data_IF_139873024071
#
_entry.id   IF_139873024071
#
_cell.length_a   1.000
_cell.length_b   1.000
_cell.length_c   1.000
_cell.angle_alpha   90.00
_cell.angle_beta   90.00
_cell.angle_gamma   90.00
#
_symmetry.space_group_name_H-M   'P 1'
#
loop_
_entity.id
_entity.type
_entity.pdbx_description
1 polymer ?
#
# COMPACT_ATOMS: atom_id res chain seq x y z
N UNK A 1 -26.23 -26.85 7.90
CA UNK A 1 -25.25 -27.38 6.82
C UNK A 1 -24.21 -26.33 6.13
N UNK A 2 -25.03 -25.43 5.37
CA UNK A 2 -24.01 -24.46 4.59
C UNK A 2 -23.76 -23.41 5.49
N UNK A 3 -24.16 -23.36 6.89
CA UNK A 3 -23.20 -22.56 7.71
C UNK A 3 -21.70 -22.61 7.76
N UNK A 4 -21.70 -24.50 7.90
CA UNK A 4 -20.29 -24.68 8.27
C UNK A 4 -19.68 -24.70 7.10
N UNK A 5 -20.09 -24.78 5.90
CA UNK A 5 -19.49 -24.91 4.91
C UNK A 5 -18.47 -23.63 4.16
N UNK A 6 -19.79 -22.50 4.28
CA UNK A 6 -19.14 -21.41 4.49
C UNK A 6 -18.15 -21.19 5.75
N UNK A 7 -18.15 -21.15 6.90
CA UNK A 7 -16.77 -21.17 7.96
C UNK A 7 -15.60 -22.06 7.57
N UNK A 8 -15.89 -23.15 6.69
CA UNK A 8 -14.73 -23.62 6.39
C UNK A 8 -14.18 -22.84 4.88
N UNK A 9 -15.03 -22.74 4.03
CA UNK A 9 -14.18 -22.01 3.23
C UNK A 9 -13.72 -20.26 3.19
N UNK A 10 -14.26 -19.80 4.30
CA UNK A 10 -13.80 -18.65 4.88
C UNK A 10 -12.17 -18.99 5.76
N UNK A 11 -12.17 -19.85 6.54
CA UNK A 11 -11.07 -20.31 7.03
C UNK A 11 -10.31 -20.83 6.18
N UNK A 12 -10.47 -21.43 4.85
CA UNK A 12 -9.63 -21.60 3.76
C UNK A 12 -9.00 -20.18 2.91
N UNK A 13 -9.94 -19.48 2.76
CA UNK A 13 -10.26 -18.15 2.22
C UNK A 13 -9.14 -17.39 3.25
N UNK A 14 -9.14 -17.39 4.64
CA UNK A 14 -8.50 -16.53 5.48
C UNK A 14 -6.98 -17.27 5.64
N UNK A 15 -6.73 -18.73 5.35
CA UNK A 15 -5.19 -19.20 5.79
C UNK A 15 -4.77 -19.29 3.93
N UNK A 16 -5.19 -18.67 3.26
CA UNK A 16 -5.13 -18.38 1.91
C UNK A 16 -4.81 -17.12 1.06
N UNK A 17 -3.50 -16.84 1.00
CA UNK A 17 -4.36 -15.02 0.18
C UNK A 17 -5.04 -14.82 -0.86
N UNK A 18 -6.33 -14.53 -0.24
CA UNK A 18 -7.24 -14.62 -1.75
C UNK A 18 -7.17 -13.41 -2.17
N UNK A 19 -6.67 -13.14 -3.61
CA UNK A 19 -7.09 -11.84 -4.70
C UNK A 19 -8.32 -11.89 -5.05
N UNK A 20 -8.59 -10.39 -5.91
CA UNK A 20 -10.04 -10.54 -6.12
C UNK A 20 -10.37 -11.53 -7.10
N UNK A 21 -9.51 -11.80 -8.51
CA UNK A 21 -9.94 -12.85 -9.23
C UNK A 21 -9.93 -14.30 -8.44
N UNK A 22 -9.09 -14.15 -7.42
CA UNK A 22 -9.87 -15.61 -7.14
C UNK A 22 -11.38 -15.72 -5.93
N UNK A 23 -11.23 -14.64 -5.58
CA UNK A 23 -12.48 -14.50 -5.05
C UNK A 23 -13.73 -14.37 -6.19
N UNK A 24 -14.27 -13.87 -7.64
CA UNK A 24 -14.71 -13.43 -8.67
C UNK A 24 -14.65 -15.05 -8.68
N UNK A 25 -13.86 -16.08 -8.88
CA UNK A 25 -14.10 -17.15 -9.39
C UNK A 25 -14.77 -18.29 -8.72
N UNK A 26 -14.55 -18.02 -7.11
CA UNK A 26 -15.63 -19.07 -5.59
C UNK A 26 -16.85 -18.10 -6.05
N UNK A 27 -17.14 -17.03 -6.13
CA UNK A 27 -18.25 -16.37 -6.36
C UNK A 27 -19.72 -17.00 -7.39
N UNK A 28 -18.68 -16.96 -8.61
CA UNK A 28 -19.45 -17.64 -9.76
C UNK A 28 -19.59 -19.02 -9.99
N UNK A 29 -18.41 -19.60 -9.31
CA UNK A 29 -18.99 -21.07 -9.01
C UNK A 29 -19.77 -21.71 -7.87
N UNK A 30 -20.21 -20.47 -6.93
CA UNK A 30 -21.18 -20.30 -6.26
C UNK A 30 -22.47 -20.16 -6.43
N UNK A 31 -22.43 -19.04 -7.50
CA UNK A 31 -23.54 -18.88 -8.16
C UNK A 31 -23.97 -19.98 -8.74
N UNK A 32 -23.19 -20.49 -9.69
CA UNK A 32 -23.40 -21.63 -10.77
C UNK A 32 -24.29 -22.46 -10.26
N UNK A 33 -23.49 -23.14 -8.56
CA UNK A 33 -23.83 -23.94 -7.93
C UNK A 33 -25.50 -23.76 -7.55
N UNK A 34 -25.78 -22.04 -7.19
CA UNK A 34 -26.67 -22.02 -6.64
C UNK A 34 -27.66 -21.84 -7.52
N UNK A 35 -27.79 -22.05 -9.08
CA UNK A 35 -28.87 -22.51 -10.31
C UNK A 35 -29.83 -23.41 -9.34
N UNK A 36 -29.01 -24.64 -8.87
CA UNK A 36 -29.48 -25.92 -8.38
C UNK A 36 -30.25 -25.52 -7.29
N UNK A 37 -29.64 -24.65 -5.76
CA UNK A 37 -30.02 -24.82 -4.51
C UNK A 37 -30.05 -23.48 -4.32
N UNK A 38 -30.98 -22.92 -3.51
CA UNK A 38 -31.31 -22.03 -2.13
C UNK A 38 -30.62 -20.80 -2.10
N UNK A 39 -31.74 -19.10 -1.93
CA UNK A 39 -31.28 -17.98 -1.81
C UNK A 39 -30.40 -17.73 -0.78
N UNK A 40 -29.89 -18.41 -0.65
CA UNK A 40 -28.59 -18.25 0.80
C UNK A 40 -27.26 -18.28 0.31
N UNK A 41 -27.31 -19.03 -0.89
CA UNK A 41 -26.18 -19.37 -1.34
C UNK A 41 -25.27 -18.10 -2.68
N UNK A 42 -26.58 -17.80 -2.83
CA UNK A 42 -26.53 -16.23 -4.11
C UNK A 42 -26.02 -15.29 -2.77
N UNK A 43 -27.24 -15.13 -1.63
CA UNK A 43 -26.36 -13.87 -0.49
C UNK A 43 -24.41 -13.90 -0.63
N UNK A 44 -24.40 -15.41 -0.35
CA UNK A 44 -22.86 -15.54 0.72
C UNK A 44 -22.13 -15.65 -0.70
N UNK A 45 -22.29 -15.56 -1.40
CA UNK A 45 -21.56 -15.34 -3.66
C UNK A 45 -21.17 -13.47 -3.31
N UNK A 46 -22.05 -13.19 -3.12
CA UNK A 46 -22.42 -11.35 -2.76
C UNK A 46 -21.44 -10.53 -1.67
N UNK A 47 -21.72 -11.63 -0.96
CA UNK A 47 -20.79 -11.26 0.16
C UNK A 47 -19.37 -11.00 -0.03
N UNK A 48 -18.95 -12.35 -0.87
CA UNK A 48 -17.02 -12.59 -1.29
C UNK A 48 -17.12 -11.62 -1.87
N UNK A 49 -18.04 -11.43 -3.08
CA UNK A 49 -17.48 -10.04 -3.73
C UNK A 49 -17.24 -8.98 -3.13
N UNK A 50 -18.29 -8.51 -2.38
CA UNK A 50 -18.15 -7.34 -2.02
C UNK A 50 -17.04 -6.84 -0.63
N UNK A 51 -16.58 -7.68 -0.21
CA UNK A 51 -15.67 -8.15 0.96
C UNK A 51 -14.34 -7.79 0.02
N UNK A 52 -14.24 -8.27 -1.12
CA UNK A 52 -12.91 -8.51 -1.37
C UNK A 52 -12.27 -7.32 -2.34
N UNK A 53 -13.75 -6.90 -3.03
CA UNK A 53 -13.76 -5.24 -3.40
C UNK A 53 -13.31 -4.14 -2.47
N UNK A 54 -13.55 -4.34 -0.97
CA UNK A 54 -13.85 -3.88 0.07
C UNK A 54 -12.05 -3.93 0.28
N UNK A 55 -11.44 -5.05 0.23
CA UNK A 55 -9.99 -5.14 1.01
C UNK A 55 -8.95 -4.40 -0.31
N UNK A 56 -9.66 -4.97 -1.45
CA UNK A 56 -8.83 -3.91 -2.75
C UNK A 56 -8.60 -2.43 -2.46
N UNK A 57 -9.53 -1.95 -2.10
CA UNK A 57 -9.67 -0.71 -2.06
C UNK A 57 -9.05 -0.20 -0.61
N UNK A 58 -8.87 -0.86 0.57
CA UNK A 58 -8.05 -0.52 1.93
C UNK A 58 -6.89 -0.72 1.44
N UNK A 59 -6.73 -2.04 0.62
CA UNK A 59 -4.76 -1.57 0.60
C UNK A 59 -4.21 -1.02 -0.48
N UNK A 60 -4.98 -0.44 -1.81
CA UNK A 60 -4.63 0.55 -2.51
C UNK A 60 -4.75 2.00 -1.29
N UNK A 61 -5.67 1.82 -0.71
CA UNK A 61 -5.53 3.42 0.16
C UNK A 61 -4.41 3.19 1.53
N UNK A 62 -3.83 1.80 1.66
CA UNK A 62 -3.07 2.17 2.70
C UNK A 62 -1.50 1.83 2.25
N UNK A 63 -1.36 1.78 0.46
CA UNK A 63 -0.67 1.67 0.05
C UNK A 63 -0.12 3.15 -0.95
N UNK A 64 -1.69 4.00 -1.09
CA UNK A 64 -0.62 5.24 -1.23
C UNK A 64 0.09 6.14 -0.18
N UNK A 65 -0.78 5.81 1.09
CA UNK A 65 -0.87 6.73 2.27
C UNK A 65 0.86 6.00 2.38
N UNK A 66 1.42 5.23 2.56
CA UNK A 66 3.14 4.32 2.76
C UNK A 66 3.77 5.03 1.23
N UNK A 67 3.61 5.23 0.32
CA UNK A 67 4.09 6.22 -0.86
C UNK A 67 3.99 7.70 -0.97
N UNK A 68 3.04 8.22 -0.26
CA UNK A 68 3.03 9.20 0.24
C UNK A 68 4.01 9.92 1.30
N UNK A 69 3.55 9.25 2.45
CA UNK A 69 5.15 9.60 3.62
C UNK A 69 6.57 9.64 3.02
N UNK A 70 6.49 8.33 2.35
CA UNK A 70 8.07 7.76 2.13
C UNK A 70 8.49 9.23 1.20
N UNK A 71 7.46 9.39 0.12
CA UNK A 71 7.75 10.66 -0.58
C UNK A 71 8.00 12.01 0.36
N UNK A 72 7.31 12.23 0.74
CA UNK A 72 7.69 14.05 1.86
C UNK A 72 8.69 13.82 2.67
N UNK A 73 9.11 12.26 2.93
CA UNK A 73 10.65 12.17 3.76
C UNK A 73 11.30 12.66 3.07
N UNK A 74 11.49 11.53 1.83
CA UNK A 74 12.10 12.16 1.08
C UNK A 74 12.53 13.03 0.16
N UNK A 75 11.72 14.36 0.18
CA UNK A 75 11.80 15.63 0.13
C UNK A 75 12.45 16.39 1.06
N UNK A 76 11.79 16.13 1.97
CA UNK A 76 12.62 17.11 3.41
C UNK A 76 13.93 16.26 3.85
N UNK A 77 15.00 15.32 3.20
CA UNK A 77 16.05 15.14 3.50
C UNK A 77 16.27 15.98 2.00
N UNK A 78 15.62 15.92 0.46
CA UNK A 78 16.71 16.05 -0.28
C UNK A 78 16.77 17.69 0.01
N UNK A 79 15.51 18.26 0.61
CA UNK A 79 16.20 19.89 0.67
C UNK A 79 16.68 20.18 2.07
N UNK A 80 17.36 18.84 2.90
CA UNK A 80 18.26 19.36 3.95
C UNK A 80 19.61 19.10 3.19
N UNK A 81 19.98 18.10 2.50
CA UNK A 81 20.87 17.24 1.51
C UNK A 81 21.78 19.25 1.06
N UNK A 82 19.93 19.59 -0.02
CA UNK A 82 20.68 20.97 -0.49
C UNK A 82 21.00 22.22 -0.18
N UNK A 83 20.75 22.35 1.84
CA UNK A 83 21.11 23.09 2.56
C UNK A 83 22.90 23.04 2.96
N UNK A 84 22.44 21.73 2.99
CA UNK A 84 24.37 21.53 3.06
C UNK A 84 25.16 21.52 2.44
N UNK A 85 24.99 21.19 1.41
CA UNK A 85 25.12 21.80 -0.52
C UNK A 85 25.97 22.87 0.08
N UNK A 86 24.34 23.51 -0.20
CA UNK A 86 24.95 25.39 -0.13
C UNK A 86 25.83 26.06 0.98
N UNK A 87 25.46 25.40 1.96
CA UNK A 87 26.46 25.90 3.44
C UNK A 87 27.53 25.36 3.47
N UNK A 88 28.29 24.30 2.59
CA UNK A 88 29.58 23.79 2.24
C UNK A 88 30.45 24.37 0.95
N UNK A 89 29.51 25.22 0.17
CA UNK A 89 29.97 25.55 -0.81
C UNK A 89 30.30 26.86 -0.05
N UNK A 90 29.69 28.00 0.33
CA UNK A 90 29.89 28.89 1.05
C UNK A 90 31.07 29.06 2.46
N UNK A 91 31.51 28.06 2.56
CA UNK A 91 32.95 27.95 3.34
C UNK A 91 34.09 28.57 2.57
N UNK A 92 34.47 27.80 1.38
CA UNK A 92 35.39 28.35 0.49
C UNK A 92 35.84 29.41 0.55
N UNK A 93 34.78 30.11 0.47
CA UNK A 93 34.93 32.13 0.20
C UNK A 93 35.95 32.84 1.48
N UNK A 94 35.34 32.31 2.79
CA UNK A 94 35.76 32.78 4.08
C UNK A 94 37.13 32.65 4.12
N UNK A 95 38.37 31.43 3.67
CA UNK A 95 39.27 31.17 3.61
C UNK A 95 40.53 32.03 3.24
N UNK A 96 40.29 32.23 1.89
CA UNK A 96 41.41 33.55 1.73
C UNK A 96 41.49 34.49 1.97
N UNK A 97 40.86 35.33 2.65
CA UNK A 97 41.07 36.97 3.10
C UNK A 97 41.84 36.43 4.41
N UNK A 98 42.82 36.77 4.23
CA UNK A 98 43.67 37.26 5.70
C UNK A 98 45.13 37.26 5.37
N UNK A 99 46.19 37.99 5.42
CA UNK A 99 46.63 39.33 4.90
C UNK A 99 47.89 38.72 4.64
N UNK A 100 48.65 40.13 3.42
CA UNK A 100 49.72 39.95 3.33
C UNK A 100 50.57 40.14 4.11
N UNK A 101 52.01 39.34 3.72
CA UNK A 101 52.83 39.79 5.49
C UNK A 101 53.98 41.12 4.79
N UNK A 102 53.40 42.26 5.95
CA UNK A 102 54.48 43.02 6.03
C UNK A 102 56.17 43.47 5.19
N UNK A 103 56.90 43.76 4.21
CA UNK A 103 58.05 43.95 3.80
C UNK A 103 58.50 44.35 4.89
N UNK A 104 59.69 44.02 5.74
CA UNK A 104 61.07 44.19 5.95
C UNK A 104 61.92 44.12 5.19
#
# INVERSE_FOLDING_TARGET
MVERVKKALLLGIGLGEVTKEKAEQIAARLLKKAEASDSEVKKFAMDILQKAEAKQKKVKQQTDKVVQSVLKQTEKELDRLTKLVKSLQQQPEKVVKKPKPKKK
#
